data_IF_631344613636
#
_entry.id   IF_631344613636
#
_cell.length_a   1.000
_cell.length_b   1.000
_cell.length_c   1.000
_cell.angle_alpha   90.00
_cell.angle_beta   90.00
_cell.angle_gamma   90.00
#
_symmetry.space_group_name_H-M   'P 1'
#
loop_
_entity.id
_entity.type
_entity.pdbx_description
1 polymer ?
#
# COMPACT_ATOMS: atom_id res chain seq x y z
N UNK A 1 -1.92 31.05 -10.85
CA UNK A 1 -3.02 30.33 -10.00
C UNK A 1 -2.36 28.69 -10.63
N UNK A 2 -2.16 28.01 -9.41
CA UNK A 2 -1.89 26.73 -9.16
C UNK A 2 -2.88 25.67 -8.80
N UNK A 3 -3.36 24.84 -9.64
CA UNK A 3 -4.46 24.12 -9.85
C UNK A 3 -3.88 22.93 -9.53
N UNK A 4 -3.78 22.44 -7.90
CA UNK A 4 -3.55 21.55 -7.12
C UNK A 4 -4.67 20.34 -6.75
N UNK A 5 -5.72 20.85 -8.02
CA UNK A 5 -7.44 20.04 -7.56
C UNK A 5 -7.63 19.16 -7.87
N UNK A 6 -7.23 18.39 -8.77
CA UNK A 6 -7.41 17.20 -9.82
C UNK A 6 -7.23 16.01 -9.46
N UNK A 7 -6.51 15.65 -8.61
CA UNK A 7 -5.51 14.24 -8.27
C UNK A 7 -6.21 13.83 -7.08
N UNK A 8 -6.71 14.82 -5.98
CA UNK A 8 -7.64 14.00 -4.20
C UNK A 8 -9.19 13.17 -5.14
N UNK A 9 -9.40 13.72 -6.23
CA UNK A 9 -10.87 13.53 -6.52
C UNK A 9 -10.70 11.93 -7.16
N UNK A 10 -9.55 12.04 -8.15
CA UNK A 10 -9.43 10.38 -8.81
C UNK A 10 -9.01 9.31 -7.86
N UNK A 11 -8.21 9.47 -6.71
CA UNK A 11 -7.36 8.99 -5.77
C UNK A 11 -8.38 7.91 -4.72
N UNK A 12 -9.22 8.92 -4.43
CA UNK A 12 -10.51 8.35 -3.65
C UNK A 12 -10.86 6.90 -3.84
N UNK A 13 -11.22 6.45 -5.22
CA UNK A 13 -11.00 4.75 -5.05
C UNK A 13 -10.20 3.82 -5.11
N UNK A 14 -9.21 4.44 -5.10
CA UNK A 14 -7.88 3.48 -5.27
C UNK A 14 -7.36 3.19 -4.08
N UNK A 15 -7.35 4.63 -3.16
CA UNK A 15 -6.68 4.77 -1.67
C UNK A 15 -8.17 3.58 -0.73
N UNK A 16 -9.41 3.24 -1.48
CA UNK A 16 -10.42 2.34 -0.48
C UNK A 16 -9.94 1.24 -0.88
N UNK A 17 -9.70 0.57 -2.36
CA UNK A 17 -8.78 -0.47 -2.41
C UNK A 17 -7.63 -1.03 -2.14
N UNK A 18 -6.68 0.44 -1.71
CA UNK A 18 -5.32 -0.11 -1.17
C UNK A 18 -5.48 -0.53 0.43
N UNK A 19 -6.57 0.02 0.98
CA UNK A 19 -7.22 -0.41 2.22
C UNK A 19 -7.00 -1.78 2.94
N UNK A 20 -6.35 -2.14 3.89
CA UNK A 20 -6.75 -3.75 4.29
C UNK A 20 -5.76 -4.24 4.21
N UNK A 21 -5.78 -5.46 5.27
CA UNK A 21 -4.83 -6.66 4.85
C UNK A 21 -5.02 -7.53 3.77
N UNK A 22 -3.27 -7.61 3.76
CA UNK A 22 -3.31 -8.41 2.12
C UNK A 22 -1.88 -9.70 3.03
N UNK A 23 -1.96 -10.61 2.02
CA UNK A 23 -1.19 -11.97 2.32
C UNK A 23 -0.87 -12.48 1.89
N UNK A 24 0.06 -13.09 1.96
CA UNK A 24 0.68 -14.43 0.73
C UNK A 24 1.02 -15.43 1.73
N UNK A 25 1.86 -16.63 1.75
CA UNK A 25 2.37 -17.29 2.82
C UNK A 25 3.50 -17.12 3.73
N UNK A 26 4.55 -15.99 3.08
CA UNK A 26 5.63 -15.71 3.50
C UNK A 26 5.37 -13.97 3.66
N UNK A 27 3.98 -13.09 3.84
CA UNK A 27 4.27 -11.67 4.02
C UNK A 27 2.51 -11.81 4.70
N UNK A 28 2.53 -11.07 5.29
CA UNK A 28 1.21 -9.76 6.00
C UNK A 28 1.99 -8.50 5.65
N UNK A 29 0.92 -7.54 5.10
CA UNK A 29 1.25 -6.19 5.03
C UNK A 29 -0.50 -5.79 5.26
N UNK A 30 -0.49 -4.83 6.53
CA UNK A 30 -1.46 -4.62 7.01
C UNK A 30 -1.70 -2.54 6.59
N UNK A 31 -2.29 -1.77 5.53
CA UNK A 31 -2.58 -0.80 5.35
C UNK A 31 -3.97 -0.44 5.40
N UNK A 32 -3.70 0.92 6.67
CA UNK A 32 -4.93 1.83 6.78
C UNK A 32 -4.41 3.15 6.42
N UNK A 33 -5.13 3.24 5.42
CA UNK A 33 -5.77 4.59 4.18
C UNK A 33 -5.97 5.88 5.05
N UNK A 34 -6.84 5.41 5.90
CA UNK A 34 -7.65 6.25 6.82
C UNK A 34 -6.94 7.10 7.89
N UNK A 35 -5.98 6.54 8.45
CA UNK A 35 -5.32 7.00 9.52
C UNK A 35 -4.12 7.05 8.78
N UNK A 36 -3.69 6.72 7.53
CA UNK A 36 -2.19 6.69 7.06
C UNK A 36 -1.31 5.86 7.64
N UNK A 37 -1.45 4.73 8.26
CA UNK A 37 -0.63 3.80 9.21
C UNK A 37 -0.66 2.69 8.02
N UNK A 38 0.44 1.42 8.45
CA UNK A 38 0.75 0.54 8.05
C UNK A 38 1.47 -0.92 8.77
N UNK A 39 1.76 -1.67 8.65
CA UNK A 39 2.36 -2.82 9.15
C UNK A 39 2.95 -3.67 8.12
N UNK A 40 4.27 -3.64 8.33
CA UNK A 40 4.60 -5.26 7.41
C UNK A 40 5.35 -6.10 8.22
N UNK A 41 5.27 -6.50 9.60
CA UNK A 41 6.17 -6.88 10.28
C UNK A 41 4.54 -7.66 11.64
N UNK A 42 4.43 -9.32 10.86
CA UNK A 42 3.37 -9.74 11.86
C UNK A 42 3.91 -10.36 12.71
N UNK A 43 5.16 -10.75 13.55
CA UNK A 43 5.75 -10.85 14.59
C UNK A 43 5.21 -9.48 15.81
N UNK A 44 5.27 -8.22 14.94
CA UNK A 44 4.23 -6.89 15.93
C UNK A 44 3.31 -6.37 15.50
N UNK A 45 1.92 -7.43 15.86
CA UNK A 45 0.91 -6.41 15.39
C UNK A 45 0.28 -5.45 15.50
N UNK A 46 0.55 -4.90 16.63
CA UNK A 46 0.02 -4.00 17.31
C UNK A 46 1.15 -2.46 16.79
N UNK A 47 2.11 -2.81 16.67
CA UNK A 47 3.48 -1.89 16.15
C UNK A 47 2.58 -1.50 14.49
N UNK A 48 2.66 -0.37 14.24
CA UNK A 48 2.16 0.33 13.53
C UNK A 48 3.16 1.72 13.05
N UNK A 49 3.78 1.78 11.43
CA UNK A 49 4.76 2.69 11.07
C UNK A 49 3.94 4.02 10.34
N UNK A 50 3.89 5.23 9.68
CA UNK A 50 3.66 5.84 8.95
C UNK A 50 3.27 5.48 7.53
N UNK A 51 2.09 5.80 7.32
CA UNK A 51 2.36 5.60 5.08
C UNK A 51 2.08 6.64 4.61
N UNK A 52 3.39 6.42 3.47
CA UNK A 52 3.20 7.86 2.96
C UNK A 52 2.87 7.06 1.10
N UNK A 53 1.99 7.97 0.90
CA UNK A 53 1.87 7.83 -0.94
C UNK A 53 2.64 8.58 -1.37
N UNK A 54 3.77 8.39 -2.32
CA UNK A 54 4.96 8.93 -2.98
C UNK A 54 4.47 9.18 -4.50
N UNK A 55 3.51 8.21 -4.84
CA UNK A 55 2.89 8.33 -6.43
C UNK A 55 1.62 7.36 -6.58
N UNK A 56 0.79 7.89 -7.61
CA UNK A 56 -0.44 7.53 -7.42
C UNK A 56 -0.72 7.74 -9.13
N UNK A 57 -0.49 6.25 -9.85
CA UNK A 57 -0.71 6.14 -11.28
C UNK A 57 -1.55 5.05 -11.75
N UNK A 58 -3.21 5.52 -11.55
CA UNK A 58 -3.69 4.31 -12.15
C UNK A 58 -3.98 3.28 -11.00
N UNK A 59 -4.10 2.35 -11.46
CA UNK A 59 -3.50 1.22 -10.31
C UNK A 59 -2.25 1.10 -9.40
N UNK A 60 -1.43 1.53 -9.84
CA UNK A 60 -0.06 1.40 -9.29
C UNK A 60 0.44 2.47 -7.99
N UNK A 61 0.68 1.78 -7.10
CA UNK A 61 0.80 3.19 -6.30
C UNK A 61 2.45 2.79 -6.04
N UNK A 62 3.22 4.06 -5.89
CA UNK A 62 4.46 4.10 -4.64
C UNK A 62 4.01 4.66 -3.60
N UNK A 63 4.41 3.90 -2.25
CA UNK A 63 4.15 4.08 -0.99
C UNK A 63 5.71 3.51 -0.20
N UNK A 64 5.03 4.05 0.97
CA UNK A 64 6.76 3.62 1.84
C UNK A 64 5.32 3.80 3.61
N UNK A 65 5.94 2.42 4.16
CA UNK A 65 5.45 2.03 5.20
C UNK A 65 6.73 1.83 6.41
N UNK A 66 6.84 3.04 7.23
CA UNK A 66 8.14 3.94 7.85
C UNK A 66 9.25 4.11 6.84
N UNK A 67 10.36 3.49 7.16
CA UNK A 67 11.30 3.29 5.98
C UNK A 67 11.39 2.48 5.24
N UNK A 68 10.50 1.42 4.59
CA UNK A 68 10.63 0.72 3.66
C UNK A 68 9.54 1.32 2.47
N UNK A 69 10.47 0.74 1.48
CA UNK A 69 9.18 1.53 0.22
C UNK A 69 9.20 0.49 -0.89
N UNK A 70 7.85 0.66 -1.67
CA UNK A 70 7.16 -0.98 -2.29
C UNK A 70 6.57 0.26 -3.05
N UNK A 71 6.21 -0.91 -4.51
CA UNK A 71 5.57 -0.16 -5.64
C UNK A 71 4.47 -2.03 -5.12
N UNK A 72 3.03 -0.80 -5.28
CA UNK A 72 2.04 -1.55 -5.43
C UNK A 72 1.17 -1.54 -6.88
N UNK A 73 0.88 -3.19 -7.36
CA UNK A 73 -0.07 -2.86 -8.65
C UNK A 73 -1.64 -3.07 -7.67
N UNK A 74 -2.72 -2.97 -7.21
CA UNK A 74 -3.62 -3.74 -7.05
C UNK A 74 -4.61 -3.57 -8.29
N UNK A 75 -5.67 -5.04 -7.82
CA UNK A 75 -6.24 -5.21 -8.88
C UNK A 75 -7.29 -5.71 -7.58
N UNK A 76 -8.05 -5.47 -7.03
CA UNK A 76 -9.50 -6.13 -6.49
C UNK A 76 -9.22 -6.65 -5.03
N UNK A 77 -8.70 -8.20 -5.49
CA UNK A 77 -8.57 -8.42 -4.04
C UNK A 77 -6.78 -9.15 -4.19
N UNK A 78 -6.40 -8.80 -5.16
CA UNK A 78 -5.06 -9.10 -5.77
C UNK A 78 -4.41 -7.76 -5.63
N UNK A 79 -2.61 -8.12 -4.85
CA UNK A 79 -1.90 -6.74 -4.65
C UNK A 79 -0.32 -7.92 -5.25
N UNK A 80 -0.26 -7.23 -6.50
CA UNK A 80 1.26 -7.52 -6.84
C UNK A 80 2.07 -6.72 -6.13
N UNK A 81 3.33 -7.01 -5.29
CA UNK A 81 4.08 -6.12 -4.84
C UNK A 81 5.61 -6.62 -4.96
N UNK A 82 6.19 -5.05 -5.29
CA UNK A 82 7.90 -5.17 -5.48
C UNK A 82 8.74 -4.08 -4.41
N UNK A 83 9.42 -4.38 -4.02
CA UNK A 83 10.31 -3.22 -2.77
C UNK A 83 11.21 -4.06 -1.92
N UNK A 84 11.21 -3.38 -0.66
CA UNK A 84 12.00 -3.48 0.17
C UNK A 84 11.82 -4.76 0.83
N UNK A 85 13.01 -6.08 0.92
CA UNK A 85 12.65 -7.48 1.64
C UNK A 85 11.72 -8.01 0.09
N UNK A 86 11.80 -7.74 -1.01
CA UNK A 86 11.13 -8.57 -2.31
C UNK A 86 11.77 -8.94 -2.94
N UNK A 87 12.46 -10.02 -3.33
CA UNK A 87 13.71 -10.49 -4.32
C UNK A 87 12.55 -10.15 -6.12
N UNK A 88 11.63 -10.30 -6.26
CA UNK A 88 11.03 -9.92 -7.85
C UNK A 88 9.54 -9.24 -7.27
N UNK A 89 8.85 -9.70 -7.49
CA UNK A 89 7.49 -9.25 -6.93
C UNK A 89 6.91 -10.76 -6.23
N UNK A 90 6.29 -10.07 -5.57
CA UNK A 90 5.12 -11.23 -4.30
C UNK A 90 3.71 -10.91 -4.94
N UNK A 91 2.64 -11.85 -4.63
CA UNK A 91 1.34 -11.61 -4.80
C UNK A 91 0.77 -11.84 -3.64
N UNK A 92 0.03 -11.02 -3.04
CA UNK A 92 -0.53 -11.12 -1.76
C UNK A 92 -1.87 -10.96 -2.23
N UNK A 93 -2.94 -11.76 -1.47
CA UNK A 93 -4.63 -11.79 -1.66
C UNK A 93 -4.82 -10.73 -0.03
N UNK A 94 -6.04 -10.29 -0.32
CA UNK A 94 -7.10 -9.21 0.27
C UNK A 94 -7.16 -10.59 1.26
N UNK A 95 -7.25 -10.51 2.87
CA UNK A 95 -7.80 -11.16 3.77
C UNK A 95 -9.14 -10.81 4.19
#
# INVERSE_FOLDING_TARGET
MLAFGSQARSAEPILKQMHGTWRSENRLILIDTERMLGNTDDTRPFQRDALTLRNISGRMIVFEIGRKRFIGLFDRNELRLTGDGIADSEILHRR
#
